data_IF_470439944153
#
_entry.id   IF_470439944153
#
_cell.length_a   1.000
_cell.length_b   1.000
_cell.length_c   1.000
_cell.angle_alpha   90.00
_cell.angle_beta   90.00
_cell.angle_gamma   90.00
#
_symmetry.space_group_name_H-M   'P 1'
#
loop_
_entity.id
_entity.type
_entity.pdbx_description
1 polymer ?
#
# COMPACT_ATOMS: atom_id res chain seq x y z
N UNK A 1 6.79 -13.68 -17.63
CA UNK A 1 5.60 -13.14 -16.57
C UNK A 1 5.02 -14.51 -15.88
N UNK A 2 4.01 -14.84 -16.88
CA UNK A 2 2.59 -15.92 -16.31
C UNK A 2 3.48 -17.36 -15.91
N UNK A 3 4.40 -18.02 -16.48
CA UNK A 3 5.36 -18.73 -16.02
C UNK A 3 6.22 -18.57 -14.66
N UNK A 4 6.49 -17.69 -14.22
CA UNK A 4 6.78 -17.17 -12.95
C UNK A 4 6.03 -16.91 -11.97
N UNK A 5 4.77 -16.14 -12.23
CA UNK A 5 3.92 -15.85 -11.07
C UNK A 5 2.98 -17.20 -10.70
N UNK A 6 2.94 -18.06 -11.27
CA UNK A 6 1.69 -19.25 -11.44
C UNK A 6 0.78 -18.89 -11.67
N UNK A 7 0.71 -18.35 -13.00
CA UNK A 7 -0.69 -17.25 -13.87
C UNK A 7 -1.49 -16.83 -12.73
N UNK A 8 -0.94 -16.31 -11.39
CA UNK A 8 -1.55 -15.30 -10.75
C UNK A 8 -1.19 -13.72 -11.85
N UNK A 9 -2.39 -13.32 -11.74
CA UNK A 9 -2.15 -11.74 -12.17
C UNK A 9 -1.69 -10.74 -11.36
N UNK A 10 -0.95 -9.68 -11.77
CA UNK A 10 -0.27 -8.65 -10.98
C UNK A 10 -0.97 -7.54 -10.45
N UNK A 11 -2.16 -7.56 -11.48
CA UNK A 11 -3.29 -6.44 -11.09
C UNK A 11 -4.68 -7.10 -11.35
N UNK A 12 -5.07 -6.44 -9.69
CA UNK A 12 -7.05 -6.69 -9.39
C UNK A 12 -7.54 -4.97 -9.27
N UNK A 13 -8.19 -5.30 -10.54
CA UNK A 13 -9.58 -4.01 -10.56
C UNK A 13 -10.16 -4.34 -9.26
N UNK A 14 -10.17 -2.96 -8.83
CA UNK A 14 -11.97 -3.43 -7.77
C UNK A 14 -12.15 -1.54 -7.76
N UNK A 15 -13.86 -1.94 -7.27
CA UNK A 15 -14.23 -0.67 -6.88
C UNK A 15 -13.79 0.55 -7.14
N UNK A 16 -12.48 1.25 -6.25
CA UNK A 16 -11.73 2.71 -5.68
C UNK A 16 -10.43 1.90 -6.16
N UNK A 17 -9.67 3.53 -6.66
CA UNK A 17 -8.58 3.72 -6.98
C UNK A 17 -7.64 3.41 -5.82
N UNK A 18 -7.98 3.67 -4.89
CA UNK A 18 -6.73 3.62 -3.59
C UNK A 18 -6.83 1.92 -3.19
N UNK A 19 -8.07 1.20 -2.94
CA UNK A 19 -7.84 -0.10 -3.03
C UNK A 19 -7.45 -1.33 -4.40
N UNK A 20 -7.27 -0.30 -5.19
CA UNK A 20 -6.60 -1.27 -6.46
C UNK A 20 -5.02 -0.88 -5.98
N UNK A 21 -4.42 0.22 -5.69
CA UNK A 21 -3.02 0.43 -5.30
C UNK A 21 -2.42 -0.07 -4.46
N UNK A 22 -3.17 -0.49 -3.43
CA UNK A 22 -2.61 -0.92 -2.05
C UNK A 22 -2.69 -2.26 -2.38
N UNK A 23 -3.58 -2.96 -3.26
CA UNK A 23 -4.07 -4.64 -3.34
C UNK A 23 -2.57 -4.68 -4.18
N UNK A 24 -2.78 -3.81 -5.39
CA UNK A 24 -1.84 -4.27 -6.42
C UNK A 24 0.27 -3.61 -5.46
N UNK A 25 -0.06 -3.36 -4.90
CA UNK A 25 1.59 -3.19 -4.09
C UNK A 25 1.39 -4.85 -2.91
N UNK A 26 0.46 -5.08 -2.55
CA UNK A 26 0.47 -6.43 -1.64
C UNK A 26 0.98 -7.58 -2.48
N UNK A 27 0.29 -7.12 -4.15
CA UNK A 27 0.80 -8.57 -4.68
C UNK A 27 2.13 -8.54 -4.93
N UNK A 28 2.49 -7.24 -5.94
CA UNK A 28 3.96 -7.28 -6.42
C UNK A 28 4.70 -7.50 -5.03
N UNK A 29 4.74 -7.27 -3.83
CA UNK A 29 5.51 -7.77 -2.66
C UNK A 29 5.32 -9.35 -2.77
N UNK A 30 4.28 -9.91 -2.38
CA UNK A 30 4.60 -11.63 -2.33
C UNK A 30 4.77 -12.01 -3.74
N UNK A 31 5.22 -11.52 -5.23
CA UNK A 31 5.22 -12.43 -6.34
C UNK A 31 7.19 -11.50 -6.38
N UNK A 32 7.79 -10.92 -5.36
CA UNK A 32 9.12 -10.10 -5.07
C UNK A 32 10.57 -11.08 -5.84
N UNK A 33 10.14 -12.27 -5.16
CA UNK A 33 10.86 -13.29 -5.34
C UNK A 33 10.59 -14.10 -6.58
N UNK A 34 9.76 -14.38 -7.29
CA UNK A 34 9.60 -14.88 -8.40
C UNK A 34 9.31 -13.74 -9.72
N UNK A 35 9.54 -12.01 -9.32
CA UNK A 35 9.74 -11.25 -10.15
C UNK A 35 11.65 -10.84 -10.35
N UNK A 36 11.74 -11.32 -9.08
CA UNK A 36 13.63 -11.39 -9.21
C UNK A 36 14.05 -12.40 -10.06
N UNK A 37 13.96 -13.51 -10.02
CA UNK A 37 14.03 -15.00 -10.72
C UNK A 37 13.57 -14.91 -11.97
N UNK A 38 12.88 -14.09 -12.52
CA UNK A 38 12.30 -13.65 -13.98
C UNK A 38 13.01 -13.11 -14.30
N UNK A 39 13.56 -11.85 -14.28
CA UNK A 39 14.43 -10.83 -14.29
C UNK A 39 15.83 -11.42 -14.43
N UNK A 40 16.52 -12.19 -13.64
CA UNK A 40 17.68 -12.87 -14.24
C UNK A 40 17.59 -14.24 -14.53
N UNK A 41 16.64 -14.43 -15.06
CA UNK A 41 16.93 -15.83 -15.85
C UNK A 41 17.38 -15.93 -17.87
N UNK A 42 18.03 -16.37 -17.66
CA UNK A 42 18.94 -16.49 -19.51
C UNK A 42 17.59 -15.94 -20.51
N UNK A 43 16.48 -16.76 -20.01
CA UNK A 43 15.21 -16.71 -20.75
C UNK A 43 14.95 -15.25 -20.91
N UNK A 44 15.05 -14.46 -19.89
CA UNK A 44 14.51 -12.85 -19.68
C UNK A 44 15.77 -12.36 -20.73
N UNK A 45 17.42 -12.32 -20.00
CA UNK A 45 18.10 -11.81 -20.65
C UNK A 45 18.73 -11.84 -22.43
N UNK A 46 18.02 -13.25 -22.79
CA UNK A 46 17.96 -13.22 -24.27
C UNK A 46 17.00 -13.18 -24.77
N UNK A 47 16.13 -12.46 -24.08
CA UNK A 47 14.77 -11.92 -24.98
C UNK A 47 15.04 -10.59 -25.58
N UNK A 48 14.33 -9.73 -25.99
CA UNK A 48 14.67 -8.47 -27.20
C UNK A 48 13.66 -7.36 -26.12
N UNK A 49 13.06 -7.85 -24.90
CA UNK A 49 12.89 -6.60 -23.88
C UNK A 49 13.64 -6.66 -22.89
N UNK A 50 14.87 -7.20 -22.32
CA UNK A 50 15.66 -7.33 -21.72
C UNK A 50 17.10 -6.00 -22.76
N UNK A 51 16.46 -6.48 -23.93
CA UNK A 51 17.58 -5.10 -25.13
C UNK A 51 16.77 -3.81 -24.65
N UNK A 52 15.57 -3.55 -24.47
CA UNK A 52 14.95 -2.61 -24.69
C UNK A 52 14.89 -1.49 -23.50
N UNK A 53 15.43 -0.05 -23.68
CA UNK A 53 15.45 0.42 -22.48
C UNK A 53 14.29 0.70 -21.19
N UNK A 54 12.95 -0.11 -21.55
CA UNK A 54 11.78 -0.09 -20.93
C UNK A 54 12.27 -1.54 -19.73
N UNK A 55 12.52 -2.11 -20.50
CA UNK A 55 12.85 -3.45 -19.93
C UNK A 55 14.30 -3.19 -18.59
N UNK A 56 15.52 -3.05 -19.53
CA UNK A 56 16.66 -2.21 -18.51
C UNK A 56 15.80 -2.00 -17.17
N UNK A 57 15.16 -0.70 -17.39
CA UNK A 57 14.75 -0.04 -16.42
C UNK A 57 14.18 -1.11 -15.47
N UNK A 58 13.32 -1.67 -15.90
CA UNK A 58 12.47 -2.62 -14.86
C UNK A 58 12.77 -3.52 -14.16
N UNK A 59 14.10 -4.16 -15.06
CA UNK A 59 15.06 -5.11 -14.31
C UNK A 59 15.82 -4.42 -12.99
N UNK A 60 16.33 -3.22 -13.37
CA UNK A 60 17.23 -2.18 -12.27
C UNK A 60 16.16 -2.46 -11.05
N UNK A 61 14.92 -1.81 -11.34
CA UNK A 61 14.08 -1.37 -10.49
C UNK A 61 13.59 -2.68 -9.50
N UNK A 62 13.51 -3.59 -10.11
CA UNK A 62 13.47 -5.03 -9.47
C UNK A 62 14.18 -5.77 -8.89
N UNK A 63 15.29 -5.42 -9.18
CA UNK A 63 16.60 -5.88 -8.62
C UNK A 63 17.23 -4.69 -7.57
N UNK A 64 16.94 -3.58 -7.61
CA UNK A 64 17.12 -2.52 -6.58
C UNK A 64 16.33 -3.09 -5.41
N UNK A 65 17.34 -3.08 -4.04
CA UNK A 65 16.35 -3.04 -2.45
C UNK A 65 15.81 -2.43 -1.98
N UNK A 66 16.33 -0.94 -2.28
CA UNK A 66 15.23 0.63 -1.48
C UNK A 66 13.88 0.51 -2.02
N UNK A 67 13.63 0.08 -3.32
CA UNK A 67 12.33 -0.27 -3.89
C UNK A 67 11.70 -0.76 -3.43
N UNK A 68 12.36 -2.15 -2.57
CA UNK A 68 11.27 -3.04 -2.17
C UNK A 68 10.80 -2.91 -0.64
N UNK A 69 12.24 -2.01 -0.15
CA UNK A 69 11.90 -1.36 1.40
C UNK A 69 10.72 0.05 1.22
N UNK A 70 10.70 0.70 0.42
CA UNK A 70 9.56 1.46 0.01
C UNK A 70 8.20 0.54 -0.17
N UNK A 71 8.24 -0.46 -0.90
CA UNK A 71 6.59 -1.15 -0.96
C UNK A 71 6.69 -1.45 0.12
N UNK A 72 7.53 -2.30 1.22
CA UNK A 72 6.80 -2.34 2.71
C UNK A 72 6.76 -1.54 3.36
N UNK A 73 7.53 -0.03 3.16
CA UNK A 73 7.31 1.06 3.91
C UNK A 73 5.44 1.36 3.57
N UNK A 74 5.38 1.64 2.04
CA UNK A 74 4.11 2.17 2.02
C UNK A 74 2.54 0.82 2.60
N UNK A 75 3.16 0.10 2.42
CA UNK A 75 2.40 -1.50 2.82
C UNK A 75 2.07 -1.28 4.36
N UNK A 76 2.98 -0.72 5.44
CA UNK A 76 2.50 -0.56 6.53
C UNK A 76 1.75 0.43 6.84
N UNK A 77 2.24 1.66 6.05
CA UNK A 77 1.55 2.76 6.15
C UNK A 77 -0.28 2.84 5.62
N UNK A 78 -0.49 1.87 4.29
CA UNK A 78 -1.87 1.94 3.82
C UNK A 78 -2.41 0.50 4.84
N UNK A 79 -2.10 -0.08 5.31
CA UNK A 79 -2.41 -1.38 5.68
C UNK A 79 -4.42 -1.10 6.90
N UNK A 80 -3.39 -0.52 7.94
CA UNK A 80 -4.27 -0.07 8.76
C UNK A 80 -5.18 1.24 8.31
N UNK A 81 -4.91 2.40 7.62
CA UNK A 81 -5.90 3.07 6.61
C UNK A 81 -7.30 2.25 5.85
N UNK A 82 -6.49 1.29 5.29
CA UNK A 82 -7.20 0.90 4.39
C UNK A 82 -8.61 -0.30 5.20
N UNK A 83 -8.00 -0.28 6.62
CA UNK A 83 -9.31 -1.31 7.44
C UNK A 83 -10.39 -0.52 7.95
N UNK A 84 -9.67 1.29 8.18
CA UNK A 84 -10.67 2.00 8.69
C UNK A 84 -11.42 2.40 7.30
N UNK A 85 -11.36 2.38 6.23
CA UNK A 85 -11.71 2.80 5.04
C UNK A 85 -13.14 1.63 4.64
N UNK A 86 -12.34 0.34 4.81
CA UNK A 86 -13.63 -0.64 4.88
C UNK A 86 -14.18 -0.55 5.95
N UNK A 87 -14.30 -0.21 7.23
CA UNK A 87 -15.05 -0.05 8.26
C UNK A 87 -16.22 0.90 7.79
N UNK A 88 -15.93 2.27 7.37
CA UNK A 88 -17.14 3.25 7.42
C UNK A 88 -17.91 2.68 6.13
N UNK A 89 -17.25 2.54 5.13
CA UNK A 89 -18.38 2.12 3.79
C UNK A 89 -19.21 0.98 4.43
N UNK A 90 -18.80 -0.08 5.14
CA UNK A 90 -19.92 -0.55 5.56
C UNK A 90 -21.21 -0.26 6.42
N UNK A 91 -22.28 0.85 5.65
CA UNK A 91 -23.18 1.01 5.97
C UNK A 91 -23.95 1.02 6.77
N UNK A 92 -23.73 -0.62 7.51
CA UNK A 92 -24.51 -0.71 8.46
C UNK A 92 -24.55 -0.29 10.21
N UNK A 93 -23.67 0.43 10.21
CA UNK A 93 -23.51 1.26 11.03
C UNK A 93 -21.83 1.90 11.08
N UNK A 94 -21.92 3.29 10.94
CA UNK A 94 -20.92 4.55 11.39
C UNK A 94 -21.58 5.43 12.38
N UNK A 95 -21.81 5.05 13.75
CA UNK A 95 -21.71 6.00 14.73
C UNK A 95 -20.58 6.72 14.79
N UNK A 96 -20.67 8.30 14.50
CA UNK A 96 -19.57 9.54 14.79
C UNK A 96 -18.09 9.08 15.85
N UNK A 97 -18.62 8.33 16.99
CA UNK A 97 -17.65 7.55 18.13
C UNK A 97 -16.66 6.40 17.37
N UNK A 98 -16.77 5.77 16.89
CA UNK A 98 -16.21 3.88 15.81
C UNK A 98 -15.67 5.10 15.29
N UNK A 99 -15.87 6.04 14.36
CA UNK A 99 -14.62 6.33 12.71
C UNK A 99 -13.27 6.95 14.34
N UNK A 100 -13.14 7.81 15.13
CA UNK A 100 -12.54 8.47 15.72
C UNK A 100 -11.67 7.02 16.47
N UNK A 101 -12.62 6.24 17.36
CA UNK A 101 -11.56 4.83 17.87
C UNK A 101 -10.66 4.22 16.63
N UNK A 102 -11.66 4.12 15.40
CA UNK A 102 -11.04 3.22 14.16
C UNK A 102 -9.44 4.00 13.68
N UNK A 103 -9.89 4.87 13.86
CA UNK A 103 -8.41 5.85 13.15
C UNK A 103 -7.46 6.19 14.27
N UNK A 104 -7.81 6.51 15.86
CA UNK A 104 -6.83 6.27 16.73
C UNK A 104 -5.70 4.62 16.61
N UNK A 105 -6.97 3.42 16.52
CA UNK A 105 -6.15 2.25 16.13
C UNK A 105 -5.32 2.18 15.24
N UNK A 106 -5.50 2.63 14.23
CA UNK A 106 -5.39 2.99 13.07
C UNK A 106 -3.84 3.72 13.07
N UNK A 107 -3.51 4.79 13.43
CA UNK A 107 -2.38 5.23 13.91
C UNK A 107 -1.55 4.66 14.91
N UNK A 108 -1.92 3.90 15.80
CA UNK A 108 -1.40 2.69 16.72
C UNK A 108 -0.86 1.60 16.30
N UNK A 109 -1.26 1.14 14.99
CA UNK A 109 -0.79 0.11 14.39
C UNK A 109 0.35 0.40 13.44
N UNK A 110 0.46 2.13 12.88
CA UNK A 110 1.26 2.36 11.87
C UNK A 110 2.73 2.21 12.79
N UNK A 111 2.18 3.05 14.62
CA UNK A 111 3.36 3.44 14.97
C UNK A 111 4.00 1.87 15.26
N UNK A 112 2.99 0.90 15.57
CA UNK A 112 3.82 -0.19 16.21
C UNK A 112 4.45 -1.17 14.95
N UNK A 113 4.25 -0.87 14.10
CA UNK A 113 4.65 -1.26 12.22
C UNK A 113 5.93 -0.58 12.18
N UNK A 114 6.12 0.43 12.90
CA UNK A 114 7.38 1.14 12.66
C UNK A 114 8.41 1.41 13.58
N UNK A 115 8.05 0.01 14.62
CA UNK A 115 8.84 0.34 15.91
C UNK A 115 8.64 1.54 16.78
N UNK A 116 7.77 2.21 16.85
CA UNK A 116 7.62 3.76 17.34
C UNK A 116 8.54 4.66 17.18
N UNK A 117 9.24 4.33 15.71
CA UNK A 117 9.94 5.51 15.12
C UNK A 117 9.77 6.90 14.86
N UNK A 118 9.24 7.77 15.37
CA UNK A 118 8.46 8.57 14.99
C UNK A 118 8.55 9.63 13.40
N UNK A 119 9.90 9.72 13.08
CA UNK A 119 10.59 9.82 11.96
C UNK A 119 10.10 9.25 10.41
N UNK A 120 9.97 8.15 10.81
CA UNK A 120 9.13 7.32 9.75
C UNK A 120 7.86 7.39 9.82
N UNK A 121 7.32 7.80 10.66
CA UNK A 121 5.38 8.14 10.40
C UNK A 121 5.03 9.45 10.42
N UNK A 122 5.86 10.49 11.16
CA UNK A 122 4.79 11.83 11.29
C UNK A 122 4.73 12.55 10.29
N UNK A 123 5.19 12.06 9.30
CA UNK A 123 4.80 13.08 7.62
C UNK A 123 3.57 12.10 7.47
N UNK A 124 3.02 10.83 7.54
CA UNK A 124 2.14 9.95 7.43
C UNK A 124 0.98 10.41 7.95
N UNK A 125 1.31 10.59 9.12
CA UNK A 125 0.35 11.23 10.07
C UNK A 125 -0.37 12.88 10.05
N UNK A 126 0.62 13.46 9.51
CA UNK A 126 0.57 14.93 8.71
C UNK A 126 -0.35 14.68 7.78
N UNK A 127 -0.03 13.96 6.52
CA UNK A 127 -0.86 14.03 5.31
C UNK A 127 -2.26 13.18 5.63
N UNK A 128 -2.21 12.19 7.04
CA UNK A 128 -3.41 11.35 7.51
C UNK A 128 -4.63 12.60 8.14
N UNK A 129 -3.79 13.74 9.53
CA UNK A 129 -4.62 14.94 9.75
C UNK A 129 -5.08 15.87 8.96
N UNK A 130 -4.39 16.02 7.75
CA UNK A 130 -4.57 17.31 7.06
C UNK A 130 -6.18 16.76 6.17
N UNK A 131 -6.21 15.08 6.01
CA UNK A 131 -7.05 14.98 4.65
C UNK A 131 -8.40 14.94 6.13
N UNK A 132 -8.48 14.51 7.33
CA UNK A 132 -9.23 14.27 8.70
C UNK A 132 -9.51 15.78 8.60
N UNK A 133 -8.81 16.69 8.75
CA UNK A 133 -9.76 17.78 8.46
C UNK A 133 -10.51 18.74 8.08
N UNK A 134 -9.74 18.25 6.77
CA UNK A 134 -10.70 18.84 5.45
C UNK A 134 -11.96 17.85 5.07
N UNK A 135 -11.84 16.92 5.72
CA UNK A 135 -13.16 15.95 4.91
C UNK A 135 -13.74 15.23 6.27
N UNK A 136 -13.79 15.32 7.15
CA UNK A 136 -14.00 14.54 8.28
C UNK A 136 -14.53 15.24 9.49
N UNK A 137 -13.51 16.53 9.96
CA UNK A 137 -14.31 17.59 11.06
C UNK A 137 -14.89 19.16 10.38
N UNK A 138 -15.95 18.54 10.15
CA UNK A 138 -16.89 19.16 9.91
C UNK A 138 -17.29 19.81 11.79
N UNK A 139 -17.78 21.15 12.01
CA UNK A 139 -17.83 21.75 12.85
C UNK A 139 -19.65 20.91 13.77
N UNK A 140 -20.57 20.08 12.69
CA UNK A 140 -21.36 19.01 13.21
C UNK A 140 -20.98 18.18 14.25
N UNK A 141 -19.51 17.23 13.80
CA UNK A 141 -18.75 16.47 14.33
C UNK A 141 -17.87 15.74 15.74
N UNK A 142 -17.72 17.30 16.27
CA UNK A 142 -17.19 17.61 17.74
C UNK A 142 -18.11 17.79 18.72
N UNK A 143 -19.26 17.37 18.60
CA UNK A 143 -20.54 17.58 19.93
C UNK A 143 -20.86 16.49 20.54
N UNK A 144 -20.39 15.75 20.08
CA UNK A 144 -20.12 13.94 20.91
C UNK A 144 -19.28 13.69 21.75
N UNK A 145 -18.38 14.19 22.10
CA UNK A 145 -17.17 13.37 22.70
C UNK A 145 -17.15 14.84 24.25
#
# INVERSE_FOLDING_TARGET
MRKYTNKAEFARHRVTRFATASLNLQRLHKLKANLRRMFTSDKWLQSKGAKEAKGKKATDVVLMPSFWSDVVYALKAMGPIGRVLRLVDNKKKPTMGYIYEAMERAKEAIQISFNHNEEKYKDIFAIVDKRWDCQLHHSLHAVGY
#
